data_IF_149837612104
#
_entry.id   IF_149837612104
#
_cell.length_a   1.000
_cell.length_b   1.000
_cell.length_c   1.000
_cell.angle_alpha   90.00
_cell.angle_beta   90.00
_cell.angle_gamma   90.00
#
_symmetry.space_group_name_H-M   'P 1'
#
loop_
_entity.id
_entity.type
_entity.pdbx_description
1 polymer ?
#
# COMPACT_ATOMS: atom_id res chain seq x y z
N UNK A 1 34.76 -0.25 -0.97
CA UNK A 1 34.07 0.76 -1.97
C UNK A 1 32.65 0.48 -1.17
N UNK A 2 32.37 1.46 -0.69
CA UNK A 2 31.19 1.50 -0.01
C UNK A 2 29.81 1.51 0.13
N UNK A 3 29.08 0.52 0.50
CA UNK A 3 27.89 0.20 0.77
C UNK A 3 27.09 1.37 2.16
N UNK A 4 27.37 2.56 1.45
CA UNK A 4 26.54 3.24 2.42
C UNK A 4 25.36 4.23 1.44
N UNK A 5 24.20 4.16 1.84
CA UNK A 5 23.81 5.34 2.52
C UNK A 5 22.88 5.59 1.49
N UNK A 6 21.27 5.00 1.18
CA UNK A 6 19.67 4.93 1.62
C UNK A 6 19.08 5.38 2.68
N UNK A 7 19.72 6.66 3.14
CA UNK A 7 19.44 7.19 4.51
C UNK A 7 17.87 7.58 4.14
N UNK A 8 17.21 6.72 4.71
CA UNK A 8 15.23 6.54 4.61
C UNK A 8 15.07 7.29 6.22
N UNK A 9 15.49 8.67 5.80
CA UNK A 9 15.18 9.72 6.86
C UNK A 9 13.56 10.32 6.95
N UNK A 10 13.14 9.91 7.77
CA UNK A 10 12.18 10.45 8.70
C UNK A 10 11.01 9.25 9.16
N UNK A 11 10.54 8.56 9.84
CA UNK A 11 9.46 8.52 10.35
C UNK A 11 9.50 8.51 11.74
N UNK A 12 8.72 9.21 12.28
CA UNK A 12 8.49 9.30 13.62
C UNK A 12 7.07 8.86 13.89
N UNK A 13 7.18 7.71 14.30
CA UNK A 13 6.00 7.14 15.55
C UNK A 13 5.65 5.81 15.48
N UNK A 14 6.87 4.68 15.73
CA UNK A 14 6.97 3.47 15.94
C UNK A 14 5.28 2.84 16.31
N UNK A 15 4.69 3.35 17.16
CA UNK A 15 3.11 3.59 17.59
C UNK A 15 2.35 3.47 16.15
N UNK A 16 2.52 4.10 15.23
CA UNK A 16 1.86 4.42 14.16
C UNK A 16 1.92 3.28 12.93
N UNK A 17 2.87 2.48 12.89
CA UNK A 17 3.40 1.65 12.31
C UNK A 17 2.95 0.03 12.84
N UNK A 18 3.04 -0.05 14.34
CA UNK A 18 2.06 -0.76 15.08
C UNK A 18 0.82 -0.98 15.12
N UNK A 19 0.16 -0.24 15.09
CA UNK A 19 -0.95 0.04 14.80
C UNK A 19 -1.87 -0.22 13.20
N UNK A 20 -0.53 0.29 12.22
CA UNK A 20 -1.19 -0.44 10.78
C UNK A 20 -0.91 -1.69 10.71
N UNK A 21 -0.42 -2.29 11.43
CA UNK A 21 0.45 -3.52 11.68
C UNK A 21 -0.80 -4.43 12.16
N UNK A 22 -1.17 -4.08 13.12
CA UNK A 22 -2.65 -4.90 14.09
C UNK A 22 -4.01 -4.44 13.48
N UNK A 23 -4.34 -3.30 12.55
CA UNK A 23 -5.36 -3.40 11.82
C UNK A 23 -5.23 -4.41 10.45
N UNK A 24 -4.00 -4.07 9.52
CA UNK A 24 -3.92 -4.81 8.21
C UNK A 24 -3.49 -6.75 8.12
N UNK A 25 -3.09 -6.93 9.53
CA UNK A 25 -2.76 -8.15 9.97
C UNK A 25 -3.02 -8.87 11.57
N UNK A 26 -3.96 -10.14 10.79
CA UNK A 26 -4.07 -11.56 11.91
C UNK A 26 -2.84 -11.99 12.46
N UNK A 27 -1.34 -11.83 11.64
CA UNK A 27 -0.13 -11.82 12.48
C UNK A 27 0.77 -10.89 11.65
N UNK A 28 1.20 -10.14 12.83
CA UNK A 28 2.06 -9.25 12.36
C UNK A 28 3.57 -9.67 11.52
N UNK A 29 3.83 -10.67 11.85
CA UNK A 29 5.03 -11.54 10.96
C UNK A 29 4.76 -12.05 9.93
N UNK A 30 3.37 -12.04 9.10
CA UNK A 30 3.44 -12.10 7.60
C UNK A 30 4.15 -11.29 6.98
N UNK A 31 4.91 -11.73 5.61
CA UNK A 31 5.83 -11.14 5.33
C UNK A 31 4.62 -10.29 4.18
N UNK A 32 3.63 -10.04 3.98
CA UNK A 32 2.45 -9.88 3.14
C UNK A 32 2.11 -8.77 3.58
N UNK A 33 1.97 -8.63 5.43
CA UNK A 33 1.62 -6.88 5.74
C UNK A 33 2.58 -6.22 5.84
N UNK A 34 3.86 -6.18 5.07
CA UNK A 34 4.69 -5.44 5.34
C UNK A 34 4.49 -4.87 3.96
N UNK A 35 4.32 -5.02 3.06
CA UNK A 35 4.14 -4.37 1.74
C UNK A 35 3.09 -3.71 1.66
N UNK A 36 1.90 -4.01 2.27
CA UNK A 36 0.93 -2.54 2.65
C UNK A 36 0.95 -1.68 3.11
N UNK A 37 1.96 -1.93 4.24
CA UNK A 37 2.56 -0.48 5.30
C UNK A 37 3.39 0.17 4.62
N UNK A 38 3.94 -0.14 3.52
CA UNK A 38 4.76 0.08 2.95
C UNK A 38 4.10 1.11 1.65
N UNK A 39 2.86 0.36 1.49
CA UNK A 39 2.04 1.01 0.26
C UNK A 39 1.55 2.23 0.32
N UNK A 40 0.95 1.89 2.14
CA UNK A 40 0.64 3.01 3.00
C UNK A 40 1.24 4.43 3.20
N UNK A 41 2.72 3.89 3.57
CA UNK A 41 3.41 4.76 3.78
C UNK A 41 4.27 5.81 2.42
N UNK A 42 4.31 5.17 1.44
CA UNK A 42 4.75 6.04 0.37
C UNK A 42 3.82 6.75 -0.08
N UNK A 43 2.22 6.21 0.15
CA UNK A 43 0.82 6.77 0.12
C UNK A 43 0.88 8.23 0.70
N UNK A 44 1.55 8.04 2.01
CA UNK A 44 1.54 9.73 2.82
C UNK A 44 2.66 10.37 2.58
N UNK A 45 3.29 9.90 2.12
CA UNK A 45 4.82 11.22 1.51
C UNK A 45 4.55 11.20 0.50
N UNK A 46 4.31 10.65 -0.77
CA UNK A 46 3.65 11.30 -1.96
C UNK A 46 2.26 11.60 -2.41
N UNK A 47 1.79 12.81 -2.72
CA UNK A 47 0.29 13.17 -2.88
C UNK A 47 -0.36 12.52 -3.94
N UNK A 48 0.24 12.31 -5.01
CA UNK A 48 -0.58 12.36 -6.36
C UNK A 48 -0.93 10.54 -6.33
N UNK A 49 0.26 10.07 -5.85
CA UNK A 49 0.10 8.44 -5.13
C UNK A 49 -1.16 7.82 -4.58
N UNK A 50 -0.96 9.13 -3.32
CA UNK A 50 -2.24 9.14 -2.55
C UNK A 50 -3.64 9.46 -3.18
N UNK A 51 -4.19 10.30 -3.68
CA UNK A 51 -4.69 10.50 -4.44
C UNK A 51 -5.78 9.74 -5.44
N UNK A 52 -4.17 9.36 -6.58
CA UNK A 52 -4.58 8.01 -7.38
C UNK A 52 -5.45 6.57 -6.89
N UNK A 53 -4.94 6.42 -5.47
CA UNK A 53 -5.37 5.41 -4.34
C UNK A 53 -7.15 5.83 -3.83
N UNK A 54 -6.80 7.00 -3.00
CA UNK A 54 -8.10 7.58 -3.17
C UNK A 54 -9.33 6.99 -3.88
N UNK A 55 -8.83 7.60 -5.47
CA UNK A 55 -9.86 7.52 -6.24
C UNK A 55 -10.17 6.26 -6.86
N UNK A 56 -9.53 5.19 -6.68
CA UNK A 56 -9.53 4.12 -7.10
C UNK A 56 -10.19 3.21 -5.97
N UNK A 57 -9.90 3.22 -4.56
CA UNK A 57 -10.38 2.58 -3.51
C UNK A 57 -11.87 3.27 -2.98
N UNK A 58 -12.07 4.27 -3.67
CA UNK A 58 -13.03 4.81 -3.54
C UNK A 58 -14.65 4.16 -4.49
N UNK A 59 -14.24 3.48 -5.19
CA UNK A 59 -14.99 2.82 -6.10
C UNK A 59 -15.61 1.76 -6.00
N UNK A 60 -17.16 1.55 -6.39
CA UNK A 60 -17.38 0.16 -5.96
C UNK A 60 -16.70 -1.02 -6.30
N UNK A 61 -17.36 -2.12 -5.31
CA UNK A 61 -16.46 -3.13 -5.47
C UNK A 61 -15.84 -4.11 -7.21
N UNK A 62 -16.94 -3.84 -7.62
CA UNK A 62 -16.80 -4.53 -8.94
C UNK A 62 -15.78 -2.88 -9.98
N UNK A 63 -16.07 -1.88 -9.81
CA UNK A 63 -15.04 -1.03 -10.75
C UNK A 63 -13.87 -1.03 -9.96
N UNK A 64 -13.80 -1.06 -8.64
CA UNK A 64 -12.19 -1.02 -7.88
C UNK A 64 -11.45 -1.76 -8.45
N UNK A 65 -12.28 -3.05 -8.34
CA UNK A 65 -11.10 -4.49 -9.13
C UNK A 65 -11.00 -4.52 -10.41
N UNK A 66 -11.98 -4.11 -11.34
CA UNK A 66 -11.41 -3.61 -12.49
C UNK A 66 -9.99 -2.55 -12.67
N UNK A 67 -10.32 -1.72 -11.93
CA UNK A 67 -9.31 -0.79 -11.92
C UNK A 67 -7.68 -1.51 -11.68
N UNK A 68 -7.81 -2.17 -10.42
CA UNK A 68 -6.90 -2.82 -10.13
C UNK A 68 -6.16 -3.66 -10.78
N UNK A 69 -6.96 -4.67 -11.33
CA UNK A 69 -6.44 -5.74 -12.06
C UNK A 69 -5.38 -4.92 -13.62
N UNK A 70 -6.74 -3.92 -13.97
CA UNK A 70 -5.80 -3.09 -15.14
C UNK A 70 -4.37 -2.07 -14.55
N UNK A 71 -4.25 -1.79 -13.54
CA UNK A 71 -3.08 -1.15 -12.96
C UNK A 71 -1.90 -2.04 -12.50
N UNK A 72 -2.70 -3.33 -12.03
CA UNK A 72 -1.76 -4.51 -11.59
C UNK A 72 -1.16 -5.10 -13.07
N UNK A 73 -2.19 -5.05 -14.07
CA UNK A 73 -1.34 -5.01 -15.30
C UNK A 73 -0.31 -4.51 -15.85
N UNK A 74 -0.04 -3.08 -15.78
CA UNK A 74 0.41 -2.11 -15.93
C UNK A 74 1.87 -2.40 -15.08
N UNK A 75 1.84 -2.55 -13.90
CA UNK A 75 2.51 -2.37 -12.74
C UNK A 75 3.86 -3.68 -13.74
N UNK A 76 2.91 -4.84 -13.78
CA UNK A 76 3.48 -6.30 -14.20
C UNK A 76 4.61 -5.62 -15.74
N UNK A 77 3.82 -4.95 -16.60
CA UNK A 77 4.94 -4.74 -18.37
C UNK A 77 5.97 -3.58 -17.43
N UNK A 78 5.74 -2.79 -16.77
CA UNK A 78 7.22 -1.84 -16.01
C UNK A 78 8.08 -2.59 -15.42
N UNK A 79 7.81 -3.93 -15.10
CA UNK A 79 8.48 -4.57 -14.07
C UNK A 79 8.34 -4.03 -12.94
N UNK A 80 7.47 -3.59 -12.44
CA UNK A 80 7.12 -2.98 -10.62
C UNK A 80 7.62 -4.31 -9.97
N UNK A 81 8.56 -3.60 -8.94
CA UNK A 81 8.66 -4.06 -7.64
C UNK A 81 7.97 -5.34 -7.53
N UNK A 82 7.97 -6.66 -7.20
CA UNK A 82 7.42 -7.73 -6.85
C UNK A 82 6.43 -7.12 -5.03
N UNK A 83 6.88 -6.52 -4.24
CA UNK A 83 6.20 -5.76 -2.98
C UNK A 83 5.20 -4.93 -3.70
N UNK A 84 5.48 -4.34 -4.56
CA UNK A 84 4.15 -2.93 -5.02
C UNK A 84 3.18 -3.62 -5.44
N UNK A 85 3.53 -4.92 -6.34
CA UNK A 85 2.39 -5.95 -7.31
C UNK A 85 1.50 -6.38 -6.25
N UNK A 86 2.37 -7.20 -4.97
CA UNK A 86 1.23 -7.77 -3.91
C UNK A 86 0.47 -6.58 -3.21
N UNK A 87 1.13 -5.64 -2.46
CA UNK A 87 0.00 -4.58 -1.94
C UNK A 87 -0.98 -4.14 -2.56
N UNK A 88 -0.69 -3.89 -4.37
CA UNK A 88 -1.80 -3.59 -4.79
C UNK A 88 -2.57 -4.80 -5.07
N UNK A 89 -2.75 -5.67 -5.32
CA UNK A 89 -2.91 -6.82 -5.37
C UNK A 89 -3.61 -7.07 -4.17
N UNK A 90 -3.43 -7.22 -2.94
CA UNK A 90 -4.35 -7.17 -1.99
C UNK A 90 -5.44 -5.81 -1.72
N UNK A 91 -5.45 -4.99 -2.42
CA UNK A 91 -6.39 -3.79 -2.48
C UNK A 91 -7.77 -4.39 -3.43
N UNK A 92 -7.27 -5.88 -4.01
CA UNK A 92 -8.58 -6.55 -4.39
C UNK A 92 -9.59 -6.73 -3.50
N UNK A 93 -9.38 -7.31 -2.38
CA UNK A 93 -9.91 -7.61 -1.25
C UNK A 93 -10.99 -6.55 -0.48
N UNK A 94 -12.28 -6.47 -0.30
CA UNK A 94 -13.01 -5.57 -0.16
C UNK A 94 -12.94 -4.85 1.21
N UNK A 95 -12.30 -6.06 2.36
CA UNK A 95 -11.92 -5.45 3.61
C UNK A 95 -10.66 -4.83 3.74
N UNK A 96 -9.62 -5.48 3.09
CA UNK A 96 -8.62 -4.53 2.77
C UNK A 96 -8.55 -2.92 2.23
N UNK A 97 -9.33 -3.17 1.17
CA UNK A 97 -9.46 -1.54 0.27
C UNK A 97 -10.09 -0.73 1.03
N UNK A 98 -11.36 -1.29 2.58
CA UNK A 98 -11.36 -0.06 3.15
C UNK A 98 -11.04 0.47 4.25
N UNK A 99 -10.27 -0.48 5.03
CA UNK A 99 -9.45 -0.18 5.74
C UNK A 99 -7.99 0.99 5.32
N UNK A 100 -7.54 0.18 3.95
CA UNK A 100 -6.85 1.23 3.44
C UNK A 100 -6.87 2.74 2.86
N UNK A 101 -8.33 2.69 2.99
CA UNK A 101 -9.05 3.87 2.06
C UNK A 101 -9.32 4.86 3.94
N UNK A 102 -9.65 4.13 4.92
CA UNK A 102 -9.91 4.80 6.11
C UNK A 102 -8.84 5.75 6.08
N UNK A 103 -7.21 4.75 6.45
CA UNK A 103 -5.91 5.15 6.72
C UNK A 103 -5.23 6.52 5.84
N UNK A 104 -5.72 6.53 4.18
CA UNK A 104 -4.81 7.55 3.55
C UNK A 104 -5.75 8.69 3.97
N UNK A 105 -7.04 8.69 3.64
CA UNK A 105 -8.07 10.06 3.60
C UNK A 105 -7.94 10.67 4.90
N UNK A 106 -7.34 9.80 6.23
CA UNK A 106 -7.44 10.59 7.31
C UNK A 106 -6.12 11.61 7.61
#
# INVERSE_FOLDING_TARGET
>A
MALESLNITGFRSRTMLEKLKNLFLRSPESPDGEELVMLVSVARENPDIRQQLISVLSQEDFQRASLLNTWLTQLRLQQAPQPIITAIHRLTDPQVAERTLELISA
#
